data_IF_311451915809
#
_entry.id   IF_311451915809
#
_cell.length_a   1.000
_cell.length_b   1.000
_cell.length_c   1.000
_cell.angle_alpha   90.00
_cell.angle_beta   90.00
_cell.angle_gamma   90.00
#
_symmetry.space_group_name_H-M   'P 1'
#
loop_
_entity.id
_entity.type
_entity.pdbx_description
1 polymer ?
#
# COMPACT_ATOMS: atom_id res chain seq x y z
N UNK A 1 32.51 62.55 -3.17
CA UNK A 1 31.24 61.83 -2.89
C UNK A 1 31.35 60.78 -3.40
N UNK A 2 31.60 59.84 -2.58
CA UNK A 2 31.55 58.37 -2.79
C UNK A 2 30.24 57.55 -2.89
N UNK A 3 29.47 57.44 -3.69
CA UNK A 3 28.37 56.50 -4.48
C UNK A 3 28.38 54.89 -3.83
N UNK A 4 27.93 54.99 -2.72
CA UNK A 4 27.71 52.94 -2.35
C UNK A 4 26.83 52.51 -3.79
N UNK A 5 27.36 51.48 -4.32
CA UNK A 5 26.47 50.93 -4.88
C UNK A 5 25.87 49.56 -4.66
N UNK A 6 24.91 49.63 -3.46
CA UNK A 6 24.42 48.39 -2.72
C UNK A 6 23.79 47.40 -4.02
N UNK A 7 24.46 46.36 -4.12
CA UNK A 7 24.09 45.43 -4.96
C UNK A 7 22.97 44.13 -4.12
N UNK A 8 21.84 44.29 -4.22
CA UNK A 8 20.95 43.38 -3.76
C UNK A 8 21.10 42.07 -4.35
N UNK A 9 21.68 41.49 -4.10
CA UNK A 9 21.41 39.94 -4.50
C UNK A 9 20.14 39.13 -3.82
N UNK A 10 19.28 39.34 -4.85
CA UNK A 10 17.71 38.62 -4.49
C UNK A 10 18.25 37.19 -4.69
N UNK A 11 18.53 36.14 -3.55
CA UNK A 11 18.44 34.74 -3.68
C UNK A 11 17.16 34.33 -3.85
N UNK A 12 16.10 34.03 -5.09
CA UNK A 12 15.64 33.52 -5.62
C UNK A 12 16.18 31.56 -4.80
N UNK A 13 14.69 31.55 -3.02
CA UNK A 13 15.25 30.09 -3.29
C UNK A 13 13.96 29.32 -3.86
N UNK A 14 14.07 28.54 -4.81
CA UNK A 14 13.56 27.91 -5.71
C UNK A 14 12.85 26.53 -4.88
N UNK A 15 12.10 26.67 -4.09
CA UNK A 15 11.47 25.57 -2.97
C UNK A 15 10.75 24.64 -4.09
N UNK A 16 12.19 23.85 -4.55
CA UNK A 16 11.57 22.37 -5.26
C UNK A 16 10.58 21.57 -4.50
N UNK A 17 8.91 21.94 -4.66
CA UNK A 17 8.18 21.02 -4.27
C UNK A 17 8.28 19.71 -4.93
N UNK A 18 8.97 18.90 -4.37
CA UNK A 18 9.29 17.62 -3.99
C UNK A 18 7.68 16.63 -4.05
N UNK A 19 6.96 16.71 -4.88
CA UNK A 19 5.55 16.10 -4.79
C UNK A 19 5.99 14.75 -5.17
N UNK A 20 5.74 14.17 -3.44
CA UNK A 20 6.07 12.79 -3.42
C UNK A 20 4.63 12.45 -3.99
N UNK A 21 5.44 10.92 -5.13
CA UNK A 21 4.00 10.76 -5.83
C UNK A 21 3.16 9.86 -5.24
N UNK A 22 3.02 9.60 -3.96
CA UNK A 22 1.87 8.82 -3.20
C UNK A 22 0.77 8.66 -4.04
N UNK A 23 0.32 7.74 -4.08
CA UNK A 23 -1.36 7.16 -4.45
C UNK A 23 -2.50 7.97 -3.95
N UNK A 24 -2.98 8.85 -5.12
CA UNK A 24 -3.95 9.51 -4.37
C UNK A 24 -4.93 9.08 -3.89
N UNK A 25 -5.62 9.61 -2.79
CA UNK A 25 -6.66 9.54 -1.33
C UNK A 25 -7.91 10.18 -2.39
N UNK A 26 -8.80 9.62 -2.61
CA UNK A 26 -9.29 7.96 -2.96
C UNK A 26 -8.50 7.26 -4.39
N UNK A 27 -8.09 6.41 -4.24
CA UNK A 27 -7.70 6.14 -4.97
C UNK A 27 -8.80 5.59 -6.68
N UNK A 28 -8.34 6.34 -7.46
CA UNK A 28 -9.63 6.18 -8.82
C UNK A 28 -9.70 4.87 -9.56
N UNK A 29 -8.61 3.80 -9.57
CA UNK A 29 -8.72 2.89 -9.87
C UNK A 29 -9.87 1.71 -9.18
N UNK A 30 -10.64 0.95 -9.94
CA UNK A 30 -10.90 -0.68 -9.52
C UNK A 30 -10.37 -1.55 -9.88
N UNK A 31 -10.59 -2.38 -8.93
CA UNK A 31 -9.73 -3.64 -8.43
C UNK A 31 -10.80 -5.23 -9.31
N UNK A 32 -10.80 -6.57 -9.64
CA UNK A 32 -11.59 -7.41 -10.26
C UNK A 32 -12.75 -7.56 -9.10
N UNK A 33 -13.34 -8.01 -8.47
CA UNK A 33 -14.44 -7.88 -7.60
C UNK A 33 -13.91 -9.84 -7.73
N UNK A 34 -13.91 -9.78 -6.22
CA UNK A 34 -14.20 -11.59 -5.18
C UNK A 34 -15.18 -12.33 -5.73
N UNK A 35 -15.91 -13.01 -5.91
CA UNK A 35 -17.12 -14.01 -6.01
C UNK A 35 -17.63 -13.50 -4.44
N UNK A 36 -18.85 -13.26 -4.99
CA UNK A 36 -19.98 -12.86 -3.78
C UNK A 36 -19.63 -13.20 -2.33
N UNK A 37 -19.84 -14.42 -2.70
CA UNK A 37 -19.81 -15.81 -1.28
C UNK A 37 -18.14 -15.24 -0.67
N UNK A 38 -17.49 -15.25 -0.96
CA UNK A 38 -16.08 -14.44 -0.41
C UNK A 38 -15.94 -13.15 -0.25
N UNK A 39 -16.49 -12.16 -0.55
CA UNK A 39 -16.67 -10.81 -0.37
C UNK A 39 -17.56 -10.57 1.19
N UNK A 40 -18.39 -11.58 1.59
CA UNK A 40 -18.72 -11.62 2.88
C UNK A 40 -18.27 -12.04 3.50
N UNK A 41 -17.25 -12.74 3.54
CA UNK A 41 -16.17 -13.75 4.23
C UNK A 41 -15.18 -12.88 5.27
N UNK A 42 -15.17 -12.88 6.57
CA UNK A 42 -13.79 -12.02 7.03
C UNK A 42 -13.81 -13.18 8.19
N UNK A 43 -12.38 -13.95 8.08
CA UNK A 43 -11.84 -14.79 8.97
C UNK A 43 -10.48 -13.88 10.04
N UNK A 44 -10.27 -12.42 10.02
CA UNK A 44 -9.26 -11.73 10.38
C UNK A 44 -9.47 -11.90 12.27
N UNK A 45 -10.68 -12.26 12.77
CA UNK A 45 -11.24 -12.65 14.79
C UNK A 45 -10.08 -13.82 14.67
N UNK A 46 -9.82 -14.53 13.97
CA UNK A 46 -9.01 -15.70 14.10
C UNK A 46 -7.75 -15.50 13.71
N UNK A 47 -7.00 -14.72 13.02
CA UNK A 47 -6.46 -14.65 12.11
C UNK A 47 -4.85 -14.30 12.99
N UNK A 48 -3.62 -14.55 13.05
CA UNK A 48 -2.47 -14.24 13.99
C UNK A 48 -2.10 -12.71 12.82
N UNK A 49 -2.21 -11.77 13.76
CA UNK A 49 -1.47 -10.53 13.37
C UNK A 49 0.24 -10.24 13.50
N UNK A 50 0.76 -10.98 14.35
CA UNK A 50 2.16 -10.78 14.66
C UNK A 50 2.52 -11.87 13.49
N UNK A 51 2.36 -12.73 13.14
CA UNK A 51 2.47 -13.88 11.90
C UNK A 51 2.39 -12.87 10.84
N UNK A 52 1.28 -12.06 10.13
CA UNK A 52 0.97 -11.33 9.01
C UNK A 52 1.93 -10.09 9.00
N UNK A 53 2.01 -9.55 9.95
CA UNK A 53 3.58 -8.33 10.28
C UNK A 53 4.53 -9.10 9.79
N UNK A 54 5.04 -10.47 10.06
CA UNK A 54 6.33 -10.73 9.81
C UNK A 54 6.30 -11.43 8.40
N UNK A 55 4.87 -12.07 8.07
CA UNK A 55 4.84 -12.29 6.53
C UNK A 55 5.20 -10.80 5.69
N UNK A 56 4.52 -9.78 6.10
CA UNK A 56 4.03 -8.78 4.90
C UNK A 56 5.73 -7.79 4.92
N UNK A 57 5.86 -8.07 5.85
CA UNK A 57 7.22 -7.35 5.84
C UNK A 57 8.77 -7.78 5.80
N UNK A 58 8.41 -9.17 5.92
CA UNK A 58 10.11 -9.97 5.68
C UNK A 58 9.80 -11.42 4.75
N UNK A 59 9.07 -12.66 5.32
CA UNK A 59 9.06 -13.62 5.06
C UNK A 59 7.97 -13.96 3.87
N UNK A 60 7.15 -13.31 2.88
CA UNK A 60 5.93 -13.56 2.06
C UNK A 60 6.84 -13.95 0.66
N UNK A 61 6.46 -15.15 -0.02
CA UNK A 61 7.06 -15.60 -1.25
C UNK A 61 6.13 -15.20 -2.74
N UNK A 62 6.82 -14.79 -3.66
CA UNK A 62 7.86 -14.97 -3.72
C UNK A 62 9.14 -13.03 -3.54
N UNK A 63 7.89 -12.13 -3.20
CA UNK A 63 8.47 -11.13 -2.48
C UNK A 63 7.43 -10.52 -1.55
N UNK A 64 8.35 -9.95 -0.43
CA UNK A 64 7.70 -9.62 0.87
C UNK A 64 6.96 -8.36 0.59
N UNK A 65 5.99 -8.12 0.64
CA UNK A 65 4.59 -6.98 0.53
C UNK A 65 5.03 -5.80 0.66
N UNK A 66 5.70 -5.74 1.58
CA UNK A 66 6.58 -3.84 1.57
C UNK A 66 7.29 -3.87 0.66
N UNK A 67 7.81 -4.18 -0.29
CA UNK A 67 8.52 -4.10 -1.23
C UNK A 67 8.00 -3.15 -2.58
N UNK A 68 6.67 -3.78 -2.50
CA UNK A 68 5.69 -2.74 -3.24
C UNK A 68 5.13 -2.10 -2.57
N UNK A 69 4.35 -2.33 -1.56
CA UNK A 69 3.41 -1.47 -0.35
C UNK A 69 3.78 -0.61 0.42
N UNK A 70 5.31 -0.50 0.77
CA UNK A 70 5.99 -0.15 1.33
C UNK A 70 5.85 -0.32 2.64
N UNK A 71 6.75 -0.14 3.81
CA UNK A 71 7.26 -0.35 5.30
C UNK A 71 5.17 -0.16 6.13
N UNK A 72 4.89 1.60 5.61
CA UNK A 72 3.71 1.92 6.41
C UNK A 72 2.44 1.63 5.31
N UNK A 73 2.67 0.87 4.27
CA UNK A 73 1.37 0.47 3.59
C UNK A 73 0.92 1.00 2.21
N UNK A 74 1.85 2.42 2.78
CA UNK A 74 1.64 3.65 1.91
C UNK A 74 1.72 3.66 0.08
N UNK A 75 2.00 2.74 -0.43
CA UNK A 75 2.21 2.41 -1.71
C UNK A 75 3.72 2.56 -2.58
N UNK A 76 4.75 2.91 -1.77
CA UNK A 76 5.78 3.47 -1.60
C UNK A 76 7.07 2.72 -1.86
N UNK A 77 6.80 1.42 -1.36
CA UNK A 77 7.44 0.61 -1.34
C UNK A 77 8.63 0.41 -2.74
N UNK A 78 10.09 0.21 -2.33
CA UNK A 78 11.21 0.44 -3.55
C UNK A 78 10.62 -0.27 -4.79
N UNK A 79 10.05 -1.49 -5.06
CA UNK A 79 9.64 -2.08 -6.14
C UNK A 79 8.09 -1.03 -7.15
N UNK A 80 7.65 -0.35 -5.65
CA UNK A 80 6.17 -0.08 -5.91
C UNK A 80 6.22 1.61 -6.61
N UNK A 81 7.14 2.17 -6.72
CA UNK A 81 7.53 3.54 -7.53
C UNK A 81 7.50 3.23 -8.39
N UNK A 82 7.74 2.05 -9.41
CA UNK A 82 8.12 1.47 -10.80
C UNK A 82 6.87 1.32 -11.79
N UNK A 83 5.81 0.71 -10.46
CA UNK A 83 4.85 0.25 -10.92
C UNK A 83 3.85 0.89 -11.27
N UNK A 84 2.94 0.64 -12.35
CA UNK A 84 2.07 1.58 -13.45
C UNK A 84 0.67 0.47 -13.48
N UNK A 85 -0.66 0.57 -12.72
CA UNK A 85 -0.71 1.62 -11.78
C UNK A 85 -0.02 1.47 -10.37
N UNK A 86 0.33 1.88 -9.41
CA UNK A 86 1.11 2.13 -8.39
C UNK A 86 0.44 1.17 -7.28
N UNK A 87 0.96 0.85 -6.47
CA UNK A 87 0.72 -0.43 -5.76
C UNK A 87 -0.39 0.27 -4.61
N UNK A 88 -1.67 -0.19 -4.23
CA UNK A 88 -2.73 0.29 -3.45
C UNK A 88 -2.31 0.90 -1.66
N UNK A 89 -2.69 1.84 -1.46
CA UNK A 89 -2.12 2.55 -0.44
C UNK A 89 -3.00 2.42 0.52
N UNK A 90 -2.75 1.12 1.56
CA UNK A 90 -3.99 1.14 2.44
C UNK A 90 -3.55 1.74 3.63
N UNK A 91 -3.20 3.12 3.64
CA UNK A 91 -3.08 4.45 4.39
C UNK A 91 -4.30 5.50 4.08
N UNK A 92 -5.00 4.82 3.10
CA UNK A 92 -5.99 5.59 2.28
C UNK A 92 -7.65 5.21 2.97
N UNK A 93 -7.86 5.56 3.88
CA UNK A 93 -9.23 5.29 4.89
C UNK A 93 -10.31 5.00 3.44
N UNK A 94 -10.68 6.77 2.83
CA UNK A 94 -11.49 6.60 2.07
C UNK A 94 -11.91 5.17 1.40
N UNK A 95 -10.76 5.03 0.32
CA UNK A 95 -10.89 3.56 -0.35
C UNK A 95 -10.67 2.44 0.58
N UNK A 96 -9.87 1.79 1.45
CA UNK A 96 -10.07 0.51 2.02
C UNK A 96 -11.47 0.47 2.94
N UNK A 97 -12.28 1.50 3.43
CA UNK A 97 -13.19 0.88 4.14
C UNK A 97 -14.09 0.49 3.42
N UNK A 98 -13.74 0.55 1.70
CA UNK A 98 -14.88 0.13 0.42
C UNK A 98 -14.82 -1.58 0.46
N UNK A 99 -13.68 -1.82 0.79
CA UNK A 99 -12.84 -3.02 0.53
C UNK A 99 -13.11 -4.11 1.21
N UNK A 100 -13.81 -5.11 1.56
CA UNK A 100 -14.04 -6.58 2.53
C UNK A 100 -12.71 -7.20 3.00
N UNK A 101 -12.52 -7.66 3.52
CA UNK A 101 -11.76 -8.63 4.06
C UNK A 101 -11.55 -10.03 3.35
N UNK A 102 -12.31 -10.22 2.43
CA UNK A 102 -12.64 -11.32 1.24
C UNK A 102 -12.30 -10.88 0.21
N UNK A 103 -12.73 -9.66 0.15
CA UNK A 103 -11.90 -8.84 -1.34
C UNK A 103 -10.34 -8.77 -0.96
N UNK A 104 -10.07 -8.38 -0.01
CA UNK A 104 -8.32 -8.42 0.11
C UNK A 104 -7.77 -10.39 0.41
N UNK A 105 -8.48 -10.82 0.56
CA UNK A 105 -8.17 -12.59 0.65
C UNK A 105 -8.23 -13.05 -0.67
N UNK A 106 -8.93 -12.27 -1.68
CA UNK A 106 -8.76 -12.88 -3.18
C UNK A 106 -8.10 -12.10 -4.44
N UNK A 107 -7.99 -10.92 -3.76
CA UNK A 107 -6.52 -10.14 -4.80
C UNK A 107 -5.31 -10.52 -3.91
N UNK A 108 -5.08 -10.86 -3.09
CA UNK A 108 -3.99 -11.74 -2.41
C UNK A 108 -3.93 -13.18 -2.90
N UNK A 109 -4.72 -13.67 -2.89
CA UNK A 109 -4.82 -15.36 -3.26
C UNK A 109 -4.53 -15.23 -5.15
N UNK A 110 -4.96 -14.53 -5.51
CA UNK A 110 -5.21 -14.51 -7.20
C UNK A 110 -4.12 -13.55 -8.08
N UNK A 111 -3.66 -12.32 -7.34
CA UNK A 111 -3.22 -11.23 -7.82
C UNK A 111 -4.44 -10.39 -8.18
N UNK A 112 -3.48 -9.32 -8.97
CA UNK A 112 -4.39 -8.28 -9.69
C UNK A 112 -3.80 -8.08 -11.19
N UNK A 113 -4.38 -8.54 -12.16
CA UNK A 113 -4.27 -8.76 -13.46
C UNK A 113 -4.35 -7.29 -14.29
N UNK A 114 -3.23 -6.89 -14.91
CA UNK A 114 -2.97 -5.91 -15.28
C UNK A 114 -2.04 -4.74 -14.39
N UNK A 115 -1.49 -5.25 -13.18
CA UNK A 115 -0.78 -4.68 -12.23
C UNK A 115 0.50 -5.32 -12.04
N UNK A 116 1.39 -5.26 -11.34
CA UNK A 116 2.20 -5.81 -10.60
C UNK A 116 2.06 -6.44 -9.31
N UNK A 117 0.65 -6.89 -8.86
CA UNK A 117 0.09 -7.51 -7.55
C UNK A 117 0.51 -8.74 -8.37
N UNK A 118 1.26 -9.47 -7.88
CA UNK A 118 1.32 -10.75 -8.14
C UNK A 118 0.33 -11.98 -7.21
N UNK A 119 0.49 -13.53 -7.78
CA UNK A 119 -0.98 -13.72 -7.09
C UNK A 119 0.11 -15.10 -6.10
N UNK A 120 -0.24 -15.07 -5.03
CA UNK A 120 -0.24 -16.01 -3.66
C UNK A 120 -0.18 -17.14 -3.62
N UNK A 121 -1.29 -17.81 -4.40
CA UNK A 121 -1.96 -19.05 -3.97
C UNK A 121 -1.21 -20.30 -3.62
N UNK A 122 0.20 -20.00 -4.55
CA UNK A 122 1.16 -21.18 -4.82
C UNK A 122 2.13 -21.07 -3.23
N UNK A 123 2.02 -19.96 -2.52
CA UNK A 123 3.28 -19.22 -2.06
C UNK A 123 3.05 -19.27 -0.65
N UNK A 124 1.30 -18.91 -0.30
CA UNK A 124 0.77 -18.69 1.21
C UNK A 124 -0.55 -19.46 1.26
N UNK A 125 -0.44 -20.14 2.60
CA UNK A 125 -1.66 -20.77 3.16
C UNK A 125 -2.51 -19.98 3.06
N UNK A 126 -3.90 -20.29 3.14
CA UNK A 126 -5.10 -19.13 3.13
C UNK A 126 -5.09 -18.59 4.52
N UNK A 127 -4.96 -19.27 5.45
CA UNK A 127 -4.59 -18.71 7.13
C UNK A 127 -3.55 -17.74 6.94
N UNK A 128 -2.05 -17.73 6.57
CA UNK A 128 -1.04 -16.81 6.54
C UNK A 128 -2.00 -16.14 5.66
N UNK A 129 -2.58 -15.65 4.24
CA UNK A 129 -3.18 -14.32 3.64
C UNK A 129 -4.12 -13.91 4.82
N UNK A 130 -4.96 -14.92 5.65
CA UNK A 130 -6.04 -13.40 6.87
C UNK A 130 -5.23 -13.23 7.63
N UNK A 131 -3.71 -13.60 8.18
CA UNK A 131 -2.74 -12.94 8.58
C UNK A 131 -2.30 -11.92 8.24
N UNK A 132 -1.65 -11.88 7.46
CA UNK A 132 -1.59 -10.54 6.54
C UNK A 132 -2.65 -9.75 6.23
N UNK A 133 -4.38 -9.94 6.34
CA UNK A 133 -5.24 -8.89 6.28
C UNK A 133 -4.94 -8.37 7.50
N UNK A 134 -5.50 -9.29 8.56
CA UNK A 134 -5.49 -9.29 10.18
C UNK A 134 -4.18 -7.78 10.03
N UNK A 135 -3.86 -7.73 9.80
CA UNK A 135 -2.30 -6.81 10.21
C UNK A 135 -2.46 -5.36 9.14
N UNK A 136 -3.15 -5.82 8.10
CA UNK A 136 -3.31 -4.66 7.57
C UNK A 136 -4.47 -3.77 7.91
N UNK A 137 -5.42 -4.81 7.95
CA UNK A 137 -6.50 -4.14 8.65
C UNK A 137 -6.43 -3.30 9.68
N UNK A 138 -5.81 -3.76 10.76
CA UNK A 138 -5.53 -2.91 12.27
C UNK A 138 -3.80 -2.22 12.45
N UNK A 139 -3.39 -2.31 11.62
CA UNK A 139 -2.13 -1.50 11.93
C UNK A 139 -1.86 -0.66 10.86
N UNK A 140 -2.11 -0.56 9.10
CA UNK A 140 -1.70 -0.16 8.16
C UNK A 140 -2.83 0.99 8.10
N UNK A 141 -4.39 0.61 7.94
CA UNK A 141 -5.32 1.47 7.47
C UNK A 141 -5.50 2.11 8.98
N UNK A 142 -5.59 1.92 9.93
CA UNK A 142 -5.75 3.19 11.24
C UNK A 142 -4.78 4.13 10.78
N UNK A 143 -3.88 4.16 10.17
CA UNK A 143 -2.53 5.30 10.11
C UNK A 143 -2.49 5.70 11.68
N UNK A 144 -1.10 5.92 11.86
CA UNK A 144 -0.31 6.48 12.71
C UNK A 144 -1.84 7.85 13.21
N UNK A 145 -1.53 7.87 14.55
CA UNK A 145 -2.35 8.87 15.17
C UNK A 145 -1.41 10.07 15.21
#
# INVERSE_FOLDING_TARGET
MKKHFILFITIIFTLAMVSSAYAKCPEPRKTKSAPTSLVKQDKTKKANKANGKKLFNKTAKPIACKMCHGKTGAGDGKLGKILKPHPRNFACKATMKKISAGQMFWIIKNGSKGTGMVAHKKTLKDKEIWDIIKYIRTDLIKGKK
#
